data_IF_252418156984
#
_entry.id   IF_252418156984
#
_cell.length_a   1.000
_cell.length_b   1.000
_cell.length_c   1.000
_cell.angle_alpha   90.00
_cell.angle_beta   90.00
_cell.angle_gamma   90.00
#
_symmetry.space_group_name_H-M   'P 1'
#
loop_
_entity.id
_entity.type
_entity.pdbx_description
1 polymer ?
#
# COMPACT_ATOMS: atom_id res chain seq x y z
N UNK A 1 9.10 -10.76 -15.20
CA UNK A 1 9.71 -10.51 -16.44
C UNK A 1 11.07 -11.28 -15.88
N UNK A 2 11.10 -12.16 -16.94
CA UNK A 2 12.53 -13.31 -16.31
C UNK A 2 14.24 -12.16 -16.48
N UNK A 3 14.91 -13.02 -15.68
CA UNK A 3 16.38 -11.93 -15.24
C UNK A 3 17.46 -12.53 -16.71
N UNK A 4 16.87 -13.50 -17.70
CA UNK A 4 17.23 -12.91 -19.58
C UNK A 4 17.71 -11.88 -19.89
N UNK A 5 16.41 -11.26 -20.05
CA UNK A 5 16.02 -9.90 -20.44
C UNK A 5 17.57 -8.70 -20.46
N UNK A 6 17.78 -8.67 -19.03
CA UNK A 6 18.35 -8.02 -18.79
C UNK A 6 19.54 -7.87 -18.52
N UNK A 7 19.90 -9.40 -19.00
CA UNK A 7 21.70 -9.53 -19.51
C UNK A 7 21.61 -9.27 -20.87
N UNK A 8 21.16 -9.79 -22.12
CA UNK A 8 21.14 -9.03 -23.21
C UNK A 8 20.94 -7.50 -23.48
N UNK A 9 20.38 -6.65 -22.47
CA UNK A 9 20.32 -5.06 -22.79
C UNK A 9 21.62 -4.63 -22.29
N UNK A 10 22.37 -5.44 -21.23
CA UNK A 10 23.75 -4.90 -20.84
C UNK A 10 24.65 -5.02 -21.88
N UNK A 11 24.54 -6.25 -22.05
CA UNK A 11 25.63 -6.64 -23.41
C UNK A 11 25.48 -5.80 -24.55
N UNK A 12 24.39 -5.30 -25.17
CA UNK A 12 24.19 -4.57 -26.15
C UNK A 12 24.55 -3.18 -25.96
N UNK A 13 24.51 -2.38 -24.75
CA UNK A 13 25.12 -1.37 -24.38
C UNK A 13 26.46 -1.22 -24.08
N UNK A 14 27.52 -2.36 -23.95
CA UNK A 14 29.09 -2.07 -23.93
C UNK A 14 29.14 -2.31 -25.48
N UNK A 15 28.74 -2.71 -25.98
CA UNK A 15 28.95 -2.90 -27.54
C UNK A 15 28.88 -1.64 -27.98
N UNK A 16 27.44 -0.49 -27.94
CA UNK A 16 27.46 0.88 -28.53
C UNK A 16 28.74 2.19 -27.61
N UNK A 17 29.11 1.36 -26.30
CA UNK A 17 30.11 2.77 -25.94
C UNK A 17 31.32 2.40 -26.40
N UNK A 18 31.80 1.00 -26.36
CA UNK A 18 33.69 0.53 -27.27
C UNK A 18 33.20 1.15 -28.46
N UNK A 19 32.30 1.05 -29.47
CA UNK A 19 32.05 1.75 -30.94
C UNK A 19 31.97 2.88 -30.92
N UNK A 20 31.41 4.12 -29.72
CA UNK A 20 31.76 5.27 -29.18
C UNK A 20 33.05 5.79 -29.16
N UNK A 21 34.02 4.71 -28.21
CA UNK A 21 35.27 5.06 -27.95
C UNK A 21 36.42 5.46 -29.23
N UNK A 22 36.16 4.19 -29.95
CA UNK A 22 36.68 3.96 -31.25
C UNK A 22 36.39 5.01 -32.61
N UNK A 23 35.38 5.70 -32.22
CA UNK A 23 35.21 6.98 -33.28
C UNK A 23 35.38 8.19 -32.92
N UNK A 24 35.60 8.37 -31.36
CA UNK A 24 35.89 9.38 -30.75
C UNK A 24 37.54 9.45 -31.34
N UNK A 25 38.59 8.36 -31.03
CA UNK A 25 40.16 8.26 -30.92
C UNK A 25 40.25 8.50 -32.94
N UNK A 26 39.50 8.17 -33.87
CA UNK A 26 39.77 8.21 -35.27
C UNK A 26 39.17 9.92 -35.53
N UNK A 27 38.71 10.89 -34.06
CA UNK A 27 37.93 12.02 -34.61
C UNK A 27 39.35 13.11 -34.52
N UNK A 28 40.58 12.62 -33.32
CA UNK A 28 41.67 13.48 -32.64
C UNK A 28 42.55 13.36 -33.59
N UNK A 29 42.31 13.27 -35.16
CA UNK A 29 43.52 13.36 -35.94
C UNK A 29 43.12 14.00 -36.90
N UNK A 30 42.86 15.29 -36.33
CA UNK A 30 42.70 16.18 -37.38
C UNK A 30 41.86 17.35 -37.05
N UNK A 31 42.69 18.50 -37.04
CA UNK A 31 43.27 19.68 -37.00
C UNK A 31 42.24 20.74 -36.28
N UNK A 32 42.83 21.68 -35.28
CA UNK A 32 41.83 22.60 -34.56
C UNK A 32 40.96 23.76 -35.34
N UNK A 33 41.45 23.72 -36.49
CA UNK A 33 40.20 25.06 -36.78
C UNK A 33 38.73 24.74 -37.39
N UNK A 34 38.44 23.31 -37.28
CA UNK A 34 36.98 22.90 -37.40
C UNK A 34 36.03 22.93 -36.82
N UNK A 35 36.49 23.55 -35.30
CA UNK A 35 35.86 23.23 -34.41
C UNK A 35 34.52 23.88 -34.00
N UNK A 36 34.06 25.04 -34.81
CA UNK A 36 33.28 26.34 -34.43
C UNK A 36 31.86 26.23 -34.81
N UNK A 37 31.68 24.80 -36.31
CA UNK A 37 30.47 24.63 -37.35
C UNK A 37 29.67 23.54 -36.83
N UNK A 38 30.27 22.69 -36.43
CA UNK A 38 29.36 21.14 -36.28
C UNK A 38 29.19 21.04 -34.20
N UNK A 39 27.90 21.29 -34.40
CA UNK A 39 27.28 20.49 -33.56
C UNK A 39 26.37 20.99 -32.43
N UNK A 40 24.83 21.65 -32.28
CA UNK A 40 24.11 21.64 -31.39
C UNK A 40 23.62 20.53 -31.09
N UNK A 41 23.89 19.23 -31.37
CA UNK A 41 23.37 17.92 -30.94
C UNK A 41 24.57 17.17 -29.74
N UNK A 42 25.37 17.03 -29.90
CA UNK A 42 26.15 17.23 -29.16
C UNK A 42 26.24 17.95 -27.41
N UNK A 43 25.95 18.77 -27.46
CA UNK A 43 25.86 20.10 -26.37
C UNK A 43 24.34 19.27 -26.09
N UNK A 44 23.00 18.91 -26.38
CA UNK A 44 22.09 19.02 -26.20
C UNK A 44 22.09 17.37 -25.74
N UNK A 45 22.94 16.33 -26.27
CA UNK A 45 23.08 14.80 -25.26
C UNK A 45 24.28 15.38 -24.20
N UNK A 46 24.45 16.03 -23.76
CA UNK A 46 25.14 16.03 -22.64
C UNK A 46 24.20 17.03 -21.20
N UNK A 47 23.55 17.90 -22.02
CA UNK A 47 22.28 18.45 -21.27
C UNK A 47 21.01 17.11 -20.60
N UNK A 48 20.53 16.19 -21.65
CA UNK A 48 19.67 15.27 -22.08
C UNK A 48 20.42 14.07 -21.01
N UNK A 49 21.38 14.02 -21.01
CA UNK A 49 22.27 12.82 -20.26
C UNK A 49 22.45 13.70 -18.32
N UNK A 50 22.38 14.74 -18.22
CA UNK A 50 22.41 15.49 -17.06
C UNK A 50 20.81 15.41 -16.28
N UNK A 51 20.16 15.62 -17.53
CA UNK A 51 18.93 15.80 -16.83
C UNK A 51 18.02 14.23 -16.76
N UNK A 52 18.43 13.79 -17.65
CA UNK A 52 18.10 12.17 -16.70
C UNK A 52 18.96 11.39 -15.73
N UNK A 53 19.81 11.94 -15.39
CA UNK A 53 20.31 11.51 -13.84
C UNK A 53 19.90 11.87 -12.98
N UNK A 54 19.41 13.15 -13.26
CA UNK A 54 18.54 14.09 -11.96
C UNK A 54 17.01 13.38 -11.64
N UNK A 55 16.36 12.89 -12.92
CA UNK A 55 15.28 12.33 -12.89
C UNK A 55 15.32 10.86 -11.94
N UNK A 56 16.55 10.59 -12.09
CA UNK A 56 16.28 9.14 -11.82
C UNK A 56 16.80 9.15 -10.07
N UNK A 57 17.66 10.78 -9.53
CA UNK A 57 17.15 11.00 -8.19
C UNK A 57 16.32 11.12 -7.71
N UNK A 58 15.66 12.05 -8.30
CA UNK A 58 14.07 12.07 -7.37
C UNK A 58 13.26 10.72 -7.49
N UNK A 59 13.20 9.60 -8.51
CA UNK A 59 12.38 8.91 -7.73
C UNK A 59 12.62 7.94 -7.50
N UNK A 60 13.71 7.89 -6.12
CA UNK A 60 14.71 7.13 -5.22
C UNK A 60 14.25 7.13 -3.73
N UNK A 61 13.08 8.31 -3.84
CA UNK A 61 12.61 8.16 -2.28
C UNK A 61 11.82 6.98 -2.01
N UNK A 62 11.65 5.49 -1.61
CA UNK A 62 11.40 5.20 -1.23
C UNK A 62 10.74 4.81 0.04
N UNK A 63 9.50 5.14 0.08
CA UNK A 63 8.88 5.14 1.52
C UNK A 63 9.20 3.83 2.32
N UNK A 64 10.40 3.61 3.25
CA UNK A 64 10.69 2.43 3.98
C UNK A 64 9.60 2.03 4.70
N UNK A 65 8.40 0.99 4.24
CA UNK A 65 7.46 0.60 4.93
C UNK A 65 7.80 0.02 6.42
N UNK A 66 7.63 0.67 7.35
CA UNK A 66 8.15 -0.21 8.39
C UNK A 66 7.68 -1.73 8.95
N UNK A 67 8.15 -2.86 9.03
CA UNK A 67 8.05 -3.97 8.85
C UNK A 67 7.25 -4.27 10.04
N UNK A 68 7.93 -3.61 11.35
CA UNK A 68 7.61 -4.14 12.83
C UNK A 68 6.82 -3.68 13.38
N UNK A 69 5.39 -2.99 12.58
CA UNK A 69 4.10 -2.65 13.11
C UNK A 69 3.36 -3.57 13.84
N UNK A 70 3.25 -4.92 13.52
CA UNK A 70 2.62 -6.38 14.59
C UNK A 70 3.86 -6.86 15.75
N UNK A 71 4.93 -6.84 15.89
CA UNK A 71 5.10 -6.71 16.97
C UNK A 71 5.25 -6.24 18.34
N UNK A 72 4.33 -6.82 19.34
CA UNK A 72 4.02 -6.02 20.54
C UNK A 72 5.17 -6.06 21.45
N UNK A 73 5.97 -5.16 21.85
CA UNK A 73 6.70 -4.94 23.04
C UNK A 73 6.74 -6.22 23.86
N UNK A 74 7.78 -6.72 23.87
CA UNK A 74 7.83 -7.61 25.73
C UNK A 74 8.08 -7.43 26.41
N UNK A 75 7.67 -7.45 28.06
CA UNK A 75 8.58 -6.45 28.95
C UNK A 75 9.12 -7.68 29.73
N UNK A 76 8.98 -9.51 29.44
CA UNK A 76 9.41 -10.22 30.34
C UNK A 76 9.46 -11.43 29.59
N UNK A 77 11.35 -11.17 28.77
CA UNK A 77 11.19 -12.64 27.62
C UNK A 77 10.60 -13.03 26.48
N UNK A 78 9.62 -13.63 26.62
CA UNK A 78 8.77 -13.93 25.67
C UNK A 78 7.05 -13.09 26.16
N UNK A 79 6.99 -12.33 27.36
CA UNK A 79 5.67 -12.44 27.32
C UNK A 79 5.69 -10.80 27.22
N UNK A 80 4.58 -10.33 26.64
CA UNK A 80 4.00 -8.88 26.25
C UNK A 80 3.21 -8.39 26.93
N UNK A 81 3.12 -7.07 26.95
CA UNK A 81 2.25 -5.97 27.87
C UNK A 81 0.97 -6.64 28.62
N UNK A 82 0.17 -7.05 27.18
CA UNK A 82 -1.17 -7.35 27.73
C UNK A 82 -0.87 -8.79 28.01
N UNK A 83 -0.49 -9.83 27.77
CA UNK A 83 -0.24 -10.63 28.38
C UNK A 83 0.01 -11.13 29.71
N UNK A 84 1.09 -9.84 30.20
CA UNK A 84 1.25 -9.74 31.69
C UNK A 84 0.49 -9.20 32.43
N UNK A 85 -0.49 -8.01 32.38
CA UNK A 85 -2.03 -7.32 32.56
C UNK A 85 -2.94 -8.74 33.26
N UNK A 86 -3.26 -9.71 31.77
CA UNK A 86 -4.61 -10.56 31.79
C UNK A 86 -3.87 -11.52 33.25
N UNK A 87 -2.50 -12.14 33.29
CA UNK A 87 -1.66 -12.88 34.22
C UNK A 87 -1.72 -12.25 35.29
N UNK A 88 -1.70 -10.75 35.64
CA UNK A 88 -1.78 -10.55 37.01
C UNK A 88 -3.12 -9.83 37.66
N UNK A 89 -3.85 -10.01 36.60
CA UNK A 89 -5.35 -9.96 36.75
C UNK A 89 -6.23 -10.73 37.27
N UNK A 90 -5.66 -12.09 36.70
CA UNK A 90 -6.43 -13.36 36.97
C UNK A 90 -5.44 -13.81 38.97
N UNK A 91 -3.86 -13.29 38.57
CA UNK A 91 -3.26 -13.88 39.78
C UNK A 91 -4.13 -13.24 41.08
N UNK A 92 -4.35 -12.10 40.94
CA UNK A 92 -5.51 -11.19 41.68
C UNK A 92 -6.38 -12.00 42.07
N UNK A 93 -7.08 -12.23 41.39
CA UNK A 93 -8.73 -13.14 41.28
C UNK A 93 -8.29 -14.37 42.17
N UNK A 94 -7.04 -15.14 41.96
CA UNK A 94 -7.27 -16.28 41.96
C UNK A 94 -6.93 -15.77 43.99
N UNK A 95 -5.93 -15.05 43.62
CA UNK A 95 -5.85 -14.71 45.35
C UNK A 95 -6.56 -14.28 46.31
N UNK A 96 -8.02 -13.55 45.58
CA UNK A 96 -9.14 -13.02 45.92
C UNK A 96 -9.75 -14.17 46.65
N UNK A 97 -9.97 -15.22 45.52
CA UNK A 97 -11.03 -16.48 46.12
C UNK A 97 -10.16 -17.86 46.98
N UNK A 98 -8.42 -17.24 47.32
CA UNK A 98 -8.23 -17.90 47.77
C UNK A 98 -8.70 -17.55 49.34
N UNK A 99 -8.88 -16.22 49.57
CA UNK A 99 -9.15 -15.90 50.77
C UNK A 99 -10.59 -16.21 51.71
N UNK A 100 -11.94 -15.92 50.33
CA UNK A 100 -13.11 -16.07 50.17
C UNK A 100 -13.58 -17.69 50.25
N UNK A 101 -12.86 -18.78 49.82
CA UNK A 101 -13.40 -19.62 49.55
C UNK A 101 -12.81 -21.12 50.38
N UNK A 102 -13.66 -21.69 50.55
CA UNK A 102 -13.32 -23.53 50.89
C UNK A 102 -12.21 -23.83 50.00
N UNK A 103 -11.21 -24.75 50.77
CA UNK A 103 -10.18 -25.38 49.71
C UNK A 103 -10.27 -26.17 48.50
N UNK A 104 -11.44 -26.77 48.55
CA UNK A 104 -12.01 -27.56 47.41
C UNK A 104 -12.29 -26.39 45.97
N UNK A 105 -13.30 -25.75 46.63
CA UNK A 105 -14.34 -24.80 45.84
C UNK A 105 -12.83 -23.74 45.13
N UNK A 106 -11.76 -23.34 45.95
CA UNK A 106 -10.84 -22.44 45.72
C UNK A 106 -9.60 -23.39 44.42
N UNK A 107 -9.67 -24.85 45.19
CA UNK A 107 -8.99 -25.13 43.61
C UNK A 107 -9.82 -25.29 42.48
N UNK A 108 -10.90 -25.44 42.51
CA UNK A 108 -11.57 -25.31 41.52
C UNK A 108 -12.06 -24.68 40.12
N UNK A 109 -11.96 -23.44 41.01
CA UNK A 109 -12.01 -22.12 40.30
C UNK A 109 -10.86 -21.54 39.91
N UNK A 110 -9.75 -21.87 40.69
CA UNK A 110 -8.58 -21.40 40.47
C UNK A 110 -7.84 -22.10 39.01
N UNK A 111 -8.41 -23.51 39.17
CA UNK A 111 -8.06 -23.97 37.53
C UNK A 111 -8.91 -23.61 36.40
N UNK A 112 -9.89 -22.90 36.39
CA UNK A 112 -10.81 -22.74 35.59
C UNK A 112 -10.30 -21.44 34.86
N UNK A 113 -10.27 -20.20 36.22
CA UNK A 113 -9.28 -19.03 36.30
C UNK A 113 -8.41 -19.03 35.39
N UNK A 114 -7.41 -20.03 36.11
CA UNK A 114 -5.89 -20.09 35.35
C UNK A 114 -6.00 -20.56 33.84
N UNK A 115 -6.84 -21.64 33.77
CA UNK A 115 -6.78 -22.51 32.19
C UNK A 115 -7.73 -20.66 30.90
N UNK A 116 -8.81 -20.32 31.44
CA UNK A 116 -9.35 -19.22 30.74
C UNK A 116 -7.75 -17.98 30.42
N UNK A 117 -7.46 -17.77 31.63
CA UNK A 117 -6.08 -16.67 31.57
C UNK A 117 -5.12 -17.10 30.60
N UNK A 118 -4.59 -18.01 30.83
CA UNK A 118 -3.83 -18.85 29.85
C UNK A 118 -3.76 -18.75 28.37
N UNK A 119 -5.02 -19.24 27.89
CA UNK A 119 -5.71 -18.84 26.64
C UNK A 119 -6.01 -18.05 25.63
N UNK A 120 -6.33 -16.92 27.10
CA UNK A 120 -6.55 -15.24 26.57
C UNK A 120 -5.52 -15.23 26.64
N UNK A 121 -4.20 -15.03 27.69
CA UNK A 121 -2.99 -14.85 27.07
C UNK A 121 -2.24 -14.91 25.84
N UNK A 122 -2.23 -16.78 25.53
CA UNK A 122 -0.89 -16.93 24.46
C UNK A 122 -1.48 -17.57 23.11
N UNK A 123 -2.74 -17.52 23.27
CA UNK A 123 -3.17 -17.73 21.88
C UNK A 123 -3.69 -16.82 20.91
N UNK A 124 -2.93 -16.99 19.80
CA UNK A 124 -3.13 -16.11 18.67
C UNK A 124 -3.75 -16.61 17.44
N UNK A 125 -4.46 -15.81 16.64
CA UNK A 125 -5.68 -16.48 15.85
C UNK A 125 -5.02 -15.31 14.91
N UNK A 126 -4.53 -16.11 13.21
CA UNK A 126 -4.17 -15.53 12.27
C UNK A 126 -3.42 -14.05 13.14
N UNK A 127 -2.38 -14.17 13.45
CA UNK A 127 -1.63 -12.71 13.58
C UNK A 127 -2.59 -11.78 14.75
N UNK A 128 -3.63 -11.94 14.58
CA UNK A 128 -4.39 -11.38 15.61
C UNK A 128 -4.52 -11.36 17.18
N UNK A 129 -4.57 -10.69 17.99
CA UNK A 129 -5.07 -11.42 19.45
C UNK A 129 -6.51 -11.54 20.12
N UNK A 130 -6.16 -12.49 20.94
CA UNK A 130 -7.51 -13.11 21.00
C UNK A 130 -8.89 -12.44 21.25
N UNK A 131 -8.38 -11.44 22.14
CA UNK A 131 -9.67 -10.64 22.81
C UNK A 131 -10.31 -10.15 21.73
N UNK A 132 -9.76 -9.40 20.85
CA UNK A 132 -10.11 -8.77 19.57
C UNK A 132 -10.81 -9.91 18.47
N UNK A 133 -10.20 -10.92 18.77
CA UNK A 133 -11.10 -12.25 18.38
C UNK A 133 -11.92 -12.56 18.71
N UNK A 134 -12.40 -12.46 19.84
CA UNK A 134 -13.46 -13.05 20.53
C UNK A 134 -14.63 -12.00 19.99
N UNK A 135 -13.99 -10.52 20.32
CA UNK A 135 -15.10 -9.23 19.85
C UNK A 135 -15.38 -9.23 18.48
N UNK A 136 -14.57 -9.72 17.60
CA UNK A 136 -15.13 -10.00 16.13
C UNK A 136 -15.74 -11.29 15.60
N UNK A 137 -15.74 -11.99 16.53
CA UNK A 137 -17.28 -13.36 16.32
C UNK A 137 -17.87 -12.62 17.04
N UNK A 138 -18.51 -12.33 17.96
CA UNK A 138 -19.49 -11.83 19.18
C UNK A 138 -20.25 -11.21 17.84
N UNK A 139 -19.44 -9.77 17.42
CA UNK A 139 -19.91 -8.68 16.62
C UNK A 139 -20.55 -9.62 14.97
N UNK A 140 -19.99 -10.98 14.90
CA UNK A 140 -20.34 -11.48 13.37
C UNK A 140 -21.58 -11.97 13.54
N UNK A 141 -21.93 -12.94 14.79
CA UNK A 141 -22.85 -13.63 15.17
C UNK A 141 -23.78 -12.27 15.23
N UNK A 142 -23.97 -11.63 15.69
CA UNK A 142 -24.88 -10.29 16.27
C UNK A 142 -25.40 -9.92 14.20
N UNK A 143 -24.38 -9.88 13.51
CA UNK A 143 -24.60 -9.09 12.28
C UNK A 143 -25.65 -10.11 11.49
N UNK A 144 -26.65 -9.72 10.70
CA UNK A 144 -27.35 -9.90 10.02
C UNK A 144 -26.53 -10.79 8.35
N UNK A 145 -26.70 -12.38 7.81
CA UNK A 145 -25.27 -12.38 6.92
C UNK A 145 -26.11 -12.11 5.31
N UNK A 146 -27.22 -11.58 5.63
CA UNK A 146 -27.46 -11.03 4.39
C UNK A 146 -26.42 -9.23 4.25
N UNK A 147 -25.84 -9.11 3.05
CA UNK A 147 -25.32 -7.83 2.87
C UNK A 147 -25.50 -7.96 1.50
N UNK A 148 -26.85 -7.01 1.80
CA UNK A 148 -27.36 -6.01 0.41
C UNK A 148 -26.68 -4.82 0.24
N UNK A 149 -26.16 -4.46 -1.31
CA UNK A 149 -25.50 -3.53 -1.06
C UNK A 149 -27.07 -2.58 -1.00
N UNK A 150 -27.24 -1.53 -0.43
CA UNK A 150 -28.50 -0.31 -0.43
C UNK A 150 -27.48 0.91 -0.63
N UNK A 151 -27.84 1.42 -2.10
CA UNK A 151 -27.63 2.71 -2.47
C UNK A 151 -28.19 3.93 -1.63
N UNK A 152 -28.91 3.18 -0.91
CA UNK A 152 -29.74 4.46 -0.21
C UNK A 152 -29.23 4.87 1.24
N UNK A 153 -28.52 5.99 1.63
CA UNK A 153 -28.48 6.62 2.61
C UNK A 153 -29.30 6.26 3.48
N UNK A 154 -28.66 5.94 4.88
CA UNK A 154 -29.48 5.47 6.22
C UNK A 154 -29.66 6.75 6.70
N UNK A 155 -30.45 7.50 7.49
CA UNK A 155 -30.75 8.93 8.08
C UNK A 155 -29.30 9.25 8.92
N UNK A 156 -28.72 8.20 9.52
CA UNK A 156 -27.42 8.38 10.23
C UNK A 156 -25.75 8.63 9.17
N UNK A 157 -26.23 7.77 8.22
CA UNK A 157 -25.57 8.41 7.03
C UNK A 157 -25.17 10.03 6.93
N UNK A 158 -26.66 9.84 6.73
CA UNK A 158 -27.15 11.75 5.70
C UNK A 158 -27.04 12.71 6.81
N UNK A 159 -27.16 12.08 8.21
CA UNK A 159 -26.80 13.18 9.44
C UNK A 159 -25.13 13.41 9.25
N UNK A 160 -24.28 12.33 9.30
CA UNK A 160 -23.22 12.30 9.11
C UNK A 160 -22.27 13.41 7.91
N UNK A 161 -23.13 13.07 6.88
CA UNK A 161 -22.65 13.93 5.54
C UNK A 161 -22.82 15.46 5.80
N UNK A 162 -24.08 15.60 6.55
CA UNK A 162 -24.14 17.18 6.97
C UNK A 162 -23.26 17.96 7.93
N UNK A 163 -22.81 16.72 8.68
CA UNK A 163 -22.00 16.94 10.04
C UNK A 163 -20.49 17.31 9.63
N UNK A 164 -19.87 16.32 8.50
CA UNK A 164 -18.60 16.35 8.24
C UNK A 164 -18.05 17.01 7.79
N UNK A 165 -18.52 18.55 7.43
CA UNK A 165 -18.22 20.18 7.07
C UNK A 165 -17.20 19.69 6.22
N UNK A 166 -17.62 19.05 5.07
CA UNK A 166 -17.13 18.82 3.69
C UNK A 166 -17.62 20.30 3.10
N UNK A 167 -17.63 21.45 3.48
CA UNK A 167 -17.64 22.90 2.40
C UNK A 167 -16.79 22.53 1.41
N UNK A 168 -16.47 21.59 0.83
CA UNK A 168 -16.40 21.19 -0.59
C UNK A 168 -16.91 21.93 -1.27
N UNK A 169 -16.87 23.55 -1.51
CA UNK A 169 -17.25 24.50 -2.03
C UNK A 169 -17.15 23.80 -3.73
N UNK A 170 -19.02 23.58 -4.19
CA UNK A 170 -19.38 23.37 -5.28
C UNK A 170 -18.10 24.10 -6.18
N UNK A 171 -17.23 23.75 -6.40
CA UNK A 171 -16.47 24.72 -7.29
C UNK A 171 -16.98 23.81 -8.78
N UNK A 172 -17.68 24.37 -9.48
CA UNK A 172 -18.44 24.42 -10.30
C UNK A 172 -18.78 23.11 -10.65
N UNK A 173 -19.83 23.28 -10.87
CA UNK A 173 -21.48 22.45 -11.88
C UNK A 173 -20.41 22.35 -13.05
N UNK A 174 -19.70 20.46 -13.15
CA UNK A 174 -19.02 20.23 -14.33
C UNK A 174 -20.27 20.17 -15.12
N UNK A 175 -20.96 21.02 -15.97
CA UNK A 175 -21.82 20.05 -16.96
C UNK A 175 -21.18 18.75 -17.46
N UNK A 176 -21.77 17.93 -17.07
CA UNK A 176 -21.58 16.63 -17.30
C UNK A 176 -22.36 16.40 -18.86
N UNK A 177 -21.20 16.44 -19.65
CA UNK A 177 -21.55 16.79 -21.06
C UNK A 177 -22.55 15.33 -21.26
N UNK A 178 -23.40 16.05 -21.98
CA UNK A 178 -24.93 15.08 -22.08
C UNK A 178 -24.25 14.14 -23.45
N UNK A 179 -24.42 12.75 -22.70
CA UNK A 179 -23.73 11.59 -23.11
C UNK A 179 -25.22 10.70 -24.12
N UNK A 180 -24.42 11.49 -25.42
CA UNK A 180 -25.80 11.17 -26.71
C UNK A 180 -25.00 9.56 -27.21
N UNK A 181 -26.09 8.78 -27.29
CA UNK A 181 -25.48 7.37 -27.86
C UNK A 181 -24.56 7.44 -29.09
N UNK A 182 -24.50 7.96 -29.76
CA UNK A 182 -22.95 8.23 -30.45
C UNK A 182 -21.93 7.96 -29.97
N UNK A 183 -21.78 9.12 -28.90
CA UNK A 183 -20.31 9.65 -28.03
C UNK A 183 -20.44 8.04 -27.29
N UNK A 184 -20.65 6.79 -26.52
CA UNK A 184 -20.62 6.21 -26.43
C UNK A 184 -20.14 5.21 -27.12
N UNK A 185 -20.85 5.01 -28.26
CA UNK A 185 -20.36 3.95 -29.58
C UNK A 185 -18.84 4.47 -30.10
N UNK A 186 -18.73 5.73 -30.12
CA UNK A 186 -17.32 6.92 -30.41
C UNK A 186 -16.07 5.95 -29.29
N UNK A 187 -16.09 6.63 -28.33
CA UNK A 187 -15.22 5.94 -27.12
C UNK A 187 -15.26 4.50 -27.20
N UNK A 188 -16.07 3.62 -27.64
CA UNK A 188 -16.32 2.08 -27.70
C UNK A 188 -15.09 1.79 -28.72
N UNK A 189 -15.35 2.00 -29.95
CA UNK A 189 -14.70 2.21 -31.27
C UNK A 189 -13.26 3.07 -30.78
N UNK A 190 -12.98 3.96 -30.48
CA UNK A 190 -11.66 4.30 -30.20
C UNK A 190 -10.82 3.44 -29.57
N UNK A 191 -11.67 2.98 -28.26
CA UNK A 191 -10.81 2.23 -26.93
C UNK A 191 -10.32 0.17 -28.01
N UNK A 192 -11.57 0.01 -28.71
CA UNK A 192 -11.27 -1.27 -29.32
C UNK A 192 -10.08 -1.39 -30.47
N UNK A 193 -10.17 -0.07 -31.17
CA UNK A 193 -9.16 0.19 -31.79
C UNK A 193 -7.78 0.68 -31.69
N UNK A 194 -7.70 0.90 -30.30
CA UNK A 194 -6.23 1.08 -30.00
C UNK A 194 -5.76 2.49 -30.25
N UNK A 195 -6.69 3.41 -30.60
CA UNK A 195 -6.95 4.43 -30.91
C UNK A 195 -6.60 5.22 -32.36
N UNK A 196 -7.09 4.00 -33.36
CA UNK A 196 -6.71 4.36 -34.73
C UNK A 196 -8.39 4.62 -35.34
N UNK A 197 -9.31 4.54 -34.74
CA UNK A 197 -10.69 5.56 -35.16
C UNK A 197 -10.54 6.94 -34.10
N UNK A 198 -10.89 8.28 -34.97
CA UNK A 198 -11.16 8.97 -34.72
C UNK A 198 -12.33 9.86 -35.13
N UNK A 199 -13.13 10.13 -34.08
CA UNK A 199 -14.51 10.31 -34.73
C UNK A 199 -14.93 11.62 -35.39
N UNK A 200 -13.35 12.40 -35.42
CA UNK A 200 -13.95 14.09 -35.67
C UNK A 200 -13.10 14.00 -37.15
N UNK A 201 -12.89 12.92 -37.78
CA UNK A 201 -12.87 12.39 -39.44
C UNK A 201 -14.15 12.10 -40.60
N UNK A 202 -14.92 11.81 -39.17
CA UNK A 202 -15.86 11.17 -40.05
C UNK A 202 -17.31 11.92 -40.06
N UNK A 203 -16.94 13.51 -39.86
CA UNK A 203 -18.33 14.45 -39.31
C UNK A 203 -18.74 14.75 -40.67
#
# INVERSE_FOLDING_TARGET
MSRNTYHIARNNVQKWSDKRQLLSEKHELGNPDKLTLVTPFVRDMYLLRATCSMIHEMFMQQFVVPQFIEVEDKIFGPITTRQFIILLAAGITIFGTYRLADTTLFITIAVIIGLIAIVFSFVRVNGQVFHIFLLNIIQTMKRPGLRIWHKAYTDKDLEYYLHSGDDDEISDIVKKKAVHKQHIKDLSLVVNTGGYYRPDEHV
#
